data_IF_241035507135
#
_entry.id   IF_241035507135
#
_cell.length_a   1.000
_cell.length_b   1.000
_cell.length_c   1.000
_cell.angle_alpha   90.00
_cell.angle_beta   90.00
_cell.angle_gamma   90.00
#
_symmetry.space_group_name_H-M   'P 1'
#
loop_
_entity.id
_entity.type
_entity.pdbx_description
1 polymer ?
#
# COMPACT_ATOMS: atom_id res chain seq x y z
N UNK A 1 -1.22 -1.79 19.89
CA UNK A 1 -2.35 -1.08 18.93
C UNK A 1 -2.69 -1.48 18.14
N UNK A 2 -4.26 -1.29 16.91
CA UNK A 2 -4.59 -1.88 15.84
C UNK A 2 -4.20 -1.50 14.71
N UNK A 3 -3.14 -2.57 14.10
CA UNK A 3 -2.76 -1.96 12.46
C UNK A 3 -3.55 -0.45 11.97
N UNK A 4 -4.68 -0.30 12.15
CA UNK A 4 -5.08 1.11 11.33
C UNK A 4 -4.31 2.35 12.69
N UNK A 5 -4.90 2.21 13.74
CA UNK A 5 -4.06 2.81 15.13
C UNK A 5 -2.87 3.80 14.63
N UNK A 6 -1.61 2.16 14.14
CA UNK A 6 -0.54 2.38 14.08
C UNK A 6 -0.38 3.34 12.25
N UNK A 7 -0.87 3.19 11.74
CA UNK A 7 -0.49 3.53 10.22
C UNK A 7 -1.16 4.76 10.51
N UNK A 8 -2.61 5.30 11.22
CA UNK A 8 -2.58 6.52 11.96
C UNK A 8 -1.31 7.78 12.56
N UNK A 9 -1.14 7.00 13.43
CA UNK A 9 -0.26 7.65 14.51
C UNK A 9 1.23 8.29 13.80
N UNK A 10 1.42 6.87 12.59
CA UNK A 10 2.71 7.10 11.82
C UNK A 10 2.77 8.26 11.29
N UNK A 11 1.57 8.09 9.93
CA UNK A 11 1.08 9.29 9.54
C UNK A 11 0.98 10.80 10.04
N UNK A 12 0.65 10.71 11.09
CA UNK A 12 0.72 11.79 11.98
C UNK A 12 1.58 12.41 12.95
N UNK A 13 2.09 11.42 13.40
CA UNK A 13 3.34 11.91 14.27
C UNK A 13 4.75 12.02 13.85
N UNK A 14 4.87 11.25 12.47
CA UNK A 14 5.93 11.08 12.17
C UNK A 14 6.26 11.36 10.70
N UNK A 15 7.37 12.19 10.42
CA UNK A 15 7.56 12.48 8.88
C UNK A 15 7.98 10.60 8.44
N UNK A 16 8.17 10.80 7.09
CA UNK A 16 8.26 9.78 6.33
C UNK A 16 9.84 9.35 6.44
N UNK A 17 10.51 10.12 6.81
CA UNK A 17 12.03 9.95 6.82
C UNK A 17 12.45 9.11 7.84
N UNK A 18 11.51 9.16 9.07
CA UNK A 18 11.66 8.55 10.29
C UNK A 18 10.24 7.14 10.38
N UNK A 19 10.12 6.87 9.55
CA UNK A 19 9.18 6.02 9.30
C UNK A 19 10.07 4.54 10.50
N UNK A 20 9.47 3.67 11.67
CA UNK A 20 10.74 2.70 11.67
C UNK A 20 10.01 1.44 11.12
N UNK A 21 10.53 0.98 10.09
CA UNK A 21 10.18 -0.27 9.13
C UNK A 21 10.18 -1.41 10.03
N UNK A 22 11.20 -1.55 10.53
CA UNK A 22 11.24 -2.51 11.47
C UNK A 22 9.96 -2.46 12.36
N UNK A 23 9.74 -1.64 13.24
CA UNK A 23 8.61 -1.75 14.15
C UNK A 23 7.22 -2.02 13.03
N UNK A 24 7.17 -1.14 12.27
CA UNK A 24 6.09 -1.44 10.87
C UNK A 24 5.99 -2.98 10.76
N UNK A 25 7.09 -3.86 10.25
CA UNK A 25 7.05 -5.47 10.38
C UNK A 25 6.25 -6.01 11.70
N UNK A 26 6.79 -5.67 12.68
CA UNK A 26 6.26 -6.10 14.11
C UNK A 26 4.71 -5.61 14.00
N UNK A 27 4.41 -4.33 14.09
CA UNK A 27 2.61 -4.19 13.98
C UNK A 27 1.66 -4.75 13.33
N UNK A 28 2.23 -5.23 12.25
CA UNK A 28 2.01 -5.61 10.62
C UNK A 28 1.73 -7.25 11.38
N UNK A 29 2.48 -7.66 12.14
CA UNK A 29 2.64 -9.38 11.96
C UNK A 29 2.68 -9.74 13.11
N UNK A 30 2.74 -9.07 14.80
CA UNK A 30 2.09 -9.27 16.13
C UNK A 30 0.71 -9.76 16.41
N UNK A 31 0.18 -11.03 16.04
CA UNK A 31 -0.75 -11.83 16.32
C UNK A 31 -0.58 -12.97 17.10
N UNK A 32 -1.52 -13.45 17.53
CA UNK A 32 -1.27 -15.08 17.42
C UNK A 32 -1.50 -15.88 16.56
N UNK A 33 -0.35 -16.90 16.41
CA UNK A 33 -0.70 -18.15 15.62
C UNK A 33 -1.84 -18.92 15.18
N UNK A 34 -2.24 -19.07 16.43
CA UNK A 34 -3.69 -20.24 16.99
C UNK A 34 -4.92 -18.80 16.61
N UNK A 35 -5.41 -17.36 16.27
CA UNK A 35 -5.96 -17.23 16.06
C UNK A 35 -6.34 -16.65 14.81
N UNK A 36 -7.46 -16.66 14.06
CA UNK A 36 -7.54 -16.23 13.04
C UNK A 36 -8.12 -14.84 13.42
N UNK A 37 -7.39 -13.69 12.30
CA UNK A 37 -7.69 -12.59 12.48
C UNK A 37 -7.83 -11.55 11.04
N UNK A 38 -8.78 -10.58 10.74
CA UNK A 38 -9.04 -9.70 10.14
C UNK A 38 -8.08 -8.84 9.87
N UNK A 39 -7.05 -8.24 8.82
CA UNK A 39 -6.44 -6.78 8.97
C UNK A 39 -6.61 -5.98 8.39
N UNK A 40 -6.86 -4.72 8.30
CA UNK A 40 -7.54 -3.79 7.40
C UNK A 40 -6.57 -2.30 7.57
N UNK A 41 -6.29 -1.64 6.73
CA UNK A 41 -5.71 -0.12 7.08
C UNK A 41 -6.18 0.69 7.78
N UNK A 42 -7.38 1.24 7.63
CA UNK A 42 -8.29 2.01 8.18
C UNK A 42 -9.75 0.88 8.51
N UNK A 43 -10.21 1.87 8.90
CA UNK A 43 -11.70 1.60 9.49
C UNK A 43 -13.00 2.77 9.47
N UNK A 44 -14.13 2.14 9.43
CA UNK A 44 -15.39 3.16 9.41
C UNK A 44 -15.07 4.37 10.71
N UNK A 45 -14.58 3.81 11.48
CA UNK A 45 -14.64 4.95 12.71
C UNK A 45 -13.56 5.86 12.16
N UNK A 46 -12.35 5.92 11.47
CA UNK A 46 -11.41 7.10 10.90
C UNK A 46 -12.34 7.49 9.66
N UNK A 47 -13.52 7.00 9.16
CA UNK A 47 -14.05 7.61 8.38
C UNK A 47 -15.55 8.79 9.00
N UNK A 48 -15.55 8.46 10.15
CA UNK A 48 -16.54 9.32 10.80
C UNK A 48 -15.98 10.54 10.98
N UNK A 49 -16.78 11.96 11.32
CA UNK A 49 -16.71 13.53 11.67
C UNK A 49 -15.87 13.39 12.98
N UNK A 50 -15.04 13.86 12.84
CA UNK A 50 -13.81 13.80 14.01
C UNK A 50 -12.56 13.44 13.66
N UNK A 51 -12.78 12.13 13.06
CA UNK A 51 -11.41 11.35 12.27
C UNK A 51 -11.30 11.88 10.72
N UNK A 52 -10.18 11.21 10.50
CA UNK A 52 -9.74 11.41 9.11
C UNK A 52 -9.52 10.21 8.16
N UNK A 53 -10.02 9.77 7.20
CA UNK A 53 -9.20 8.31 6.59
C UNK A 53 -8.02 8.74 5.81
N UNK A 54 -7.12 7.56 5.40
CA UNK A 54 -5.65 7.81 5.58
C UNK A 54 -5.35 8.72 3.86
N UNK A 55 -5.79 8.59 3.30
CA UNK A 55 -5.83 9.65 1.67
C UNK A 55 -6.01 11.14 2.23
N UNK A 56 -7.23 11.43 3.50
CA UNK A 56 -7.42 12.73 3.92
C UNK A 56 -6.30 13.25 4.70
N UNK A 57 -5.46 12.27 5.31
CA UNK A 57 -4.13 12.30 6.20
C UNK A 57 -3.07 12.44 5.33
N UNK A 58 -3.23 12.26 4.19
CA UNK A 58 -2.17 12.12 3.64
C UNK A 58 -1.87 13.64 2.58
N UNK A 59 -3.50 13.88 2.10
CA UNK A 59 -3.07 15.20 1.29
C UNK A 59 -4.31 15.98 1.55
N UNK A 60 -4.76 16.28 2.72
CA UNK A 60 -5.28 17.36 2.97
C UNK A 60 -6.61 18.05 1.94
N UNK A 61 -6.45 19.17 2.51
CA UNK A 61 -7.26 20.18 1.45
C UNK A 61 -6.96 20.09 -0.16
N UNK A 62 -5.50 19.77 -0.50
CA UNK A 62 -4.95 19.16 -2.03
C UNK A 62 -6.14 18.58 -2.62
N UNK A 63 -6.61 17.68 -1.97
CA UNK A 63 -7.51 16.38 -2.62
C UNK A 63 -8.82 17.27 -2.99
N UNK A 64 -9.27 18.36 -3.18
CA UNK A 64 -10.36 19.42 -3.62
C UNK A 64 -9.72 19.58 -5.24
N UNK A 65 -8.53 20.19 -5.47
CA UNK A 65 -8.05 20.89 -6.28
C UNK A 65 -6.80 20.05 -7.21
N UNK A 66 -6.17 19.24 -6.70
CA UNK A 66 -5.16 18.74 -7.31
C UNK A 66 -5.48 17.21 -7.70
N UNK A 67 -6.52 16.66 -7.12
CA UNK A 67 -7.44 15.46 -8.00
C UNK A 67 -7.50 15.15 -9.26
N UNK A 68 -7.64 16.08 -10.60
CA UNK A 68 -7.72 16.25 -11.98
C UNK A 68 -6.62 15.53 -12.43
N UNK A 69 -6.48 14.62 -13.26
CA UNK A 69 -5.57 14.11 -13.94
C UNK A 69 -4.10 14.97 -14.73
N UNK A 70 -4.54 15.94 -15.07
CA UNK A 70 -3.32 16.91 -15.17
C UNK A 70 -3.19 18.03 -14.09
N UNK A 71 -3.34 17.49 -13.07
CA UNK A 71 -3.06 18.79 -12.31
C UNK A 71 -1.28 17.99 -11.54
N UNK A 72 -0.25 18.98 -11.55
CA UNK A 72 0.44 17.98 -11.07
C UNK A 72 0.73 18.46 -9.47
N UNK A 73 0.90 18.07 -8.66
CA UNK A 73 1.19 18.07 -7.10
C UNK A 73 1.60 17.19 -5.99
N UNK A 74 3.35 17.13 -5.93
CA UNK A 74 4.10 16.56 -5.02
C UNK A 74 3.57 15.61 -3.85
N UNK A 75 2.47 16.42 -3.05
CA UNK A 75 1.59 16.16 -1.98
C UNK A 75 0.40 14.99 -2.38
N UNK A 76 0.22 15.35 -3.46
CA UNK A 76 -1.00 14.40 -3.91
C UNK A 76 -0.43 13.12 -4.55
N UNK A 77 1.29 13.53 -4.91
CA UNK A 77 1.60 11.85 -5.52
C UNK A 77 2.23 11.23 -4.48
N UNK A 78 2.97 11.67 -3.68
CA UNK A 78 3.12 11.12 -2.47
C UNK A 78 2.08 10.35 -1.39
N UNK A 79 0.68 11.02 -1.76
CA UNK A 79 -0.55 10.23 -0.93
C UNK A 79 -1.31 9.28 -1.65
N UNK A 80 -1.07 9.25 -3.14
CA UNK A 80 -1.56 8.34 -3.76
C UNK A 80 -0.29 7.00 -3.84
N UNK A 81 0.69 7.30 -3.97
CA UNK A 81 1.64 6.40 -4.04
C UNK A 81 1.59 5.95 -2.51
N UNK A 82 1.91 6.30 -1.35
CA UNK A 82 1.56 5.82 -0.01
C UNK A 82 0.20 5.27 0.23
N UNK A 83 -0.96 5.40 -0.07
CA UNK A 83 -1.89 4.88 0.08
C UNK A 83 -2.08 3.47 -0.93
N UNK A 84 -1.48 2.81 -1.97
CA UNK A 84 -0.98 1.69 -2.34
C UNK A 84 -0.53 0.95 -2.05
N UNK A 85 0.88 1.41 -1.57
CA UNK A 85 1.71 0.70 -0.59
C UNK A 85 1.20 0.46 0.73
N UNK A 86 0.74 1.14 1.69
CA UNK A 86 0.22 1.20 2.63
C UNK A 86 -0.98 -0.03 2.64
N UNK A 87 -1.49 0.00 1.93
CA UNK A 87 -3.06 -1.15 1.41
C UNK A 87 -2.32 -2.52 1.17
N UNK A 88 -1.28 -2.12 0.23
CA UNK A 88 -0.64 -3.98 -0.41
C UNK A 88 0.09 -4.41 1.09
N UNK A 89 0.98 -3.62 1.74
CA UNK A 89 1.56 -4.20 2.49
C UNK A 89 0.43 -4.48 3.64
N UNK A 90 -0.62 -3.94 4.67
CA UNK A 90 -1.14 -4.61 5.15
C UNK A 90 -2.07 -5.72 4.66
N UNK A 91 -2.56 -6.27 3.35
CA UNK A 91 -2.83 -7.37 2.82
C UNK A 91 -2.33 -8.34 2.82
N UNK A 92 -0.89 -7.89 2.12
CA UNK A 92 0.27 -8.77 1.84
C UNK A 92 0.77 -9.58 3.55
N UNK A 93 0.24 -8.95 4.57
CA UNK A 93 0.87 -9.03 5.92
C UNK A 93 -0.25 -9.57 6.90
N UNK A 94 -1.41 -9.54 6.09
CA UNK A 94 -2.71 -10.26 7.39
C UNK A 94 -2.41 -11.64 7.66
N UNK A 95 -3.39 -11.66 8.50
CA UNK A 95 -3.68 -13.02 8.47
C UNK A 95 -4.46 -14.13 8.23
N UNK A 96 -5.81 -13.80 8.45
CA UNK A 96 -7.10 -15.16 7.58
C UNK A 96 -7.79 -13.85 6.56
N UNK A 97 -7.62 -12.66 6.81
CA UNK A 97 -8.47 -11.76 6.29
C UNK A 97 -8.09 -10.70 5.82
N UNK A 98 -8.35 -9.59 4.75
CA UNK A 98 -8.48 -8.57 4.58
C UNK A 98 -9.61 -7.69 4.63
N UNK A 99 -9.68 -6.62 5.00
CA UNK A 99 -11.21 -5.67 5.21
C UNK A 99 -10.77 -4.45 4.67
N UNK A 100 -11.87 -3.72 3.84
CA UNK A 100 -11.95 -2.32 2.97
C UNK A 100 -13.20 -1.51 3.94
N UNK A 101 -13.93 -0.97 4.21
CA UNK A 101 -14.65 -0.12 4.35
C UNK A 101 -15.13 0.99 3.11
N UNK A 102 -16.37 0.80 2.74
CA UNK A 102 -16.76 1.11 1.27
C UNK A 102 -16.37 2.74 1.11
N UNK A 103 -15.52 3.09 -0.10
CA UNK A 103 -15.41 4.40 -0.27
C UNK A 103 -13.31 4.56 -0.26
N UNK A 104 -12.81 3.47 1.06
CA UNK A 104 -11.85 3.83 1.16
C UNK A 104 -10.69 3.02 -0.13
N UNK A 105 -11.46 2.50 -0.60
CA UNK A 105 -10.85 1.57 -2.00
C UNK A 105 -10.50 2.56 -2.65
N UNK A 106 -10.90 3.39 -3.33
CA UNK A 106 -10.46 4.53 -4.24
C UNK A 106 -10.31 6.09 -3.74
N UNK A 107 -9.98 5.77 -2.47
CA UNK A 107 -9.76 6.91 -1.61
C UNK A 107 -10.72 7.77 -1.22
N UNK A 108 -11.91 7.81 -1.06
CA UNK A 108 -12.75 8.66 -0.89
C UNK A 108 -12.69 10.10 -0.04
N UNK A 109 -12.67 11.54 -0.64
CA UNK A 109 -12.91 12.42 0.48
C UNK A 109 -13.60 12.58 1.27
N UNK A 110 -13.59 13.83 2.24
CA UNK A 110 -14.48 14.51 3.35
C UNK A 110 -14.47 13.14 4.68
N UNK A 111 -15.51 13.02 5.03
CA UNK A 111 -15.87 11.97 5.93
C UNK A 111 -17.61 11.72 6.12
N UNK A 112 -17.90 10.78 6.71
CA UNK A 112 -19.09 10.67 7.36
C UNK A 112 -19.72 11.11 8.34
N UNK A 113 -20.80 11.50 8.33
CA UNK A 113 -21.67 12.55 9.18
C UNK A 113 -22.88 12.12 8.88
N UNK A 114 -23.82 11.72 9.96
CA UNK A 114 -24.75 11.09 9.77
C UNK A 114 -25.91 12.08 10.78
N UNK A 115 -26.96 11.96 9.95
CA UNK A 115 -27.96 13.55 10.56
C UNK A 115 -28.12 13.22 12.37
N UNK A 116 -28.09 14.28 12.63
CA UNK A 116 -27.80 14.87 14.19
C UNK A 116 -28.20 16.09 14.69
N UNK A 117 -28.73 16.49 15.87
CA UNK A 117 -28.89 17.62 16.18
C UNK A 117 -27.94 18.68 15.62
N UNK A 118 -26.71 18.19 16.36
CA UNK A 118 -25.48 19.10 15.61
C UNK A 118 -25.12 19.49 14.57
N UNK A 119 -25.58 19.04 13.61
CA UNK A 119 -25.42 19.01 12.34
C UNK A 119 -26.84 19.65 11.29
N UNK A 120 -27.58 20.35 12.30
CA UNK A 120 -29.01 20.15 11.85
C UNK A 120 -29.92 19.22 10.90
N UNK A 121 -29.72 18.22 11.34
CA UNK A 121 -30.28 16.54 10.21
C UNK A 121 -29.57 16.77 8.91
N UNK A 122 -29.00 17.35 9.04
CA UNK A 122 -28.30 17.10 7.41
C UNK A 122 -27.53 15.64 7.06
N UNK A 123 -28.23 15.87 5.69
CA UNK A 123 -27.68 14.27 4.84
C UNK A 123 -26.47 14.60 4.38
N UNK A 124 -25.95 15.53 3.75
CA UNK A 124 -25.11 15.99 3.02
C UNK A 124 -23.61 15.16 3.21
N UNK A 125 -22.92 14.86 3.98
CA UNK A 125 -22.49 13.74 4.64
C UNK A 125 -22.29 12.34 4.67
N UNK A 126 -23.98 12.30 4.62
CA UNK A 126 -24.45 10.74 5.45
C UNK A 126 -24.23 9.91 3.61
N UNK A 127 -23.18 10.22 2.66
CA UNK A 127 -23.42 9.26 1.28
C UNK A 127 -21.97 8.97 1.12
N UNK A 128 -22.01 8.13 -0.29
CA UNK A 128 -21.34 8.05 -0.86
C UNK A 128 -21.19 8.92 -2.43
N UNK A 129 -20.17 9.46 -2.63
CA UNK A 129 -19.70 9.98 -4.04
C UNK A 129 -18.79 9.02 -5.09
N UNK A 130 -19.72 7.89 -5.51
CA UNK A 130 -19.26 7.10 -6.27
C UNK A 130 -18.61 7.56 -7.63
N UNK A 131 -19.41 8.85 -8.25
CA UNK A 131 -19.19 9.46 -9.58
C UNK A 131 -17.91 10.01 -9.58
N UNK A 132 -17.08 10.18 -8.39
CA UNK A 132 -15.43 10.30 -8.39
C UNK A 132 -14.60 9.34 -9.15
N UNK A 133 -15.18 7.89 -8.42
CA UNK A 133 -14.08 6.93 -8.89
C UNK A 133 -14.83 6.73 -10.83
N UNK A 134 -15.99 6.96 -11.62
CA UNK A 134 -16.47 6.99 -12.50
C UNK A 134 -15.82 7.70 -13.47
N UNK A 135 -15.41 9.14 -12.83
CA UNK A 135 -14.63 10.53 -13.94
C UNK A 135 -13.34 9.91 -14.11
N UNK A 136 -13.40 9.65 -15.39
CA UNK A 136 -11.86 9.46 -15.99
C UNK A 136 -11.14 10.73 -16.04
N UNK A 137 -11.44 12.15 -15.58
CA UNK A 137 -10.78 13.38 -15.17
C UNK A 137 -9.89 13.00 -14.29
N UNK A 138 -10.50 12.11 -13.06
CA UNK A 138 -9.96 12.18 -11.76
C UNK A 138 -9.01 11.11 -11.30
N UNK A 139 -8.45 11.51 -10.46
CA UNK A 139 -6.97 10.47 -9.78
C UNK A 139 -7.90 9.31 -9.09
N UNK A 140 -9.04 9.28 -8.53
CA UNK A 140 -9.77 8.35 -7.90
C UNK A 140 -9.25 6.94 -8.53
N UNK A 141 -9.92 6.79 -9.88
CA UNK A 141 -9.61 5.77 -10.81
C UNK A 141 -8.46 4.60 -10.38
N UNK A 142 -7.19 5.79 -10.33
CA UNK A 142 -6.00 5.03 -10.07
C UNK A 142 -5.79 4.16 -8.51
N UNK A 143 -6.45 4.64 -7.70
CA UNK A 143 -6.22 3.48 -6.49
C UNK A 143 -7.54 2.45 -6.48
N UNK A 144 -8.58 2.90 -6.89
CA UNK A 144 -9.63 1.77 -7.32
C UNK A 144 -8.94 0.57 -8.27
N UNK A 145 -8.17 0.94 -9.34
CA UNK A 145 -7.66 0.06 -10.12
C UNK A 145 -6.51 -1.10 -9.39
N UNK A 146 -5.75 -0.33 -8.62
CA UNK A 146 -4.92 -0.78 -8.08
C UNK A 146 -5.60 -1.65 -6.91
N UNK A 147 -6.75 -1.22 -6.43
CA UNK A 147 -7.14 -2.22 -5.13
C UNK A 147 -7.87 -3.26 -5.89
N UNK A 148 -8.28 -3.06 -7.01
CA UNK A 148 -8.90 -4.56 -7.86
C UNK A 148 -7.73 -5.50 -8.00
N UNK A 149 -6.49 -4.94 -8.71
CA UNK A 149 -5.49 -5.89 -9.05
C UNK A 149 -5.00 -6.54 -7.68
N UNK A 150 -5.01 -5.64 -6.92
CA UNK A 150 -4.02 -6.28 -5.62
C UNK A 150 -5.36 -7.34 -4.99
N UNK A 151 -6.53 -6.86 -4.91
CA UNK A 151 -7.39 -8.12 -4.72
C UNK A 151 -7.33 -9.43 -5.52
N UNK A 152 -7.14 -9.01 -6.65
CA UNK A 152 -7.15 -10.21 -7.72
C UNK A 152 -5.76 -11.04 -7.57
N UNK A 153 -4.33 -10.58 -7.52
CA UNK A 153 -3.69 -10.65 -6.82
C UNK A 153 -3.80 -12.10 -5.73
N UNK A 154 -4.13 -11.17 -5.01
CA UNK A 154 -4.55 -12.30 -3.38
C UNK A 154 -5.31 -13.25 -3.27
N UNK A 155 -6.41 -13.19 -4.37
CA UNK A 155 -7.08 -14.45 -4.41
C UNK A 155 -6.77 -15.07 -5.67
N UNK A 156 -6.17 -15.07 -6.59
CA UNK A 156 -5.16 -15.74 -7.44
C UNK A 156 -4.33 -16.73 -6.84
N UNK A 157 -3.79 -16.11 -5.98
CA UNK A 157 -2.20 -16.77 -5.27
C UNK A 157 -2.65 -16.82 -3.96
N UNK A 158 -3.67 -16.90 -3.35
CA UNK A 158 -4.44 -17.49 -2.54
C UNK A 158 -3.98 -16.90 -0.98
N UNK A 159 -3.23 -15.63 -1.21
CA UNK A 159 -2.61 -15.14 0.01
C UNK A 159 -2.67 -15.26 1.34
N UNK A 160 -3.78 -15.40 1.87
CA UNK A 160 -4.40 -15.46 2.98
C UNK A 160 -5.03 -16.62 3.55
N UNK A 161 -4.79 -18.35 2.54
CA UNK A 161 -4.78 -18.93 2.71
C UNK A 161 -2.99 -19.64 3.37
N UNK A 162 -1.79 -19.07 3.49
CA UNK A 162 -1.41 -19.23 3.70
C UNK A 162 -1.17 -18.69 4.75
N UNK A 163 0.20 -19.19 5.99
CA UNK A 163 0.19 -18.49 7.08
C UNK A 163 1.25 -18.06 7.48
N UNK A 164 2.24 -18.68 5.99
CA UNK A 164 3.77 -18.64 6.81
C UNK A 164 4.12 -16.92 5.80
N UNK A 165 4.66 -16.57 6.47
CA UNK A 165 5.02 -15.24 6.21
C UNK A 165 7.10 -15.37 6.50
N UNK A 166 7.74 -14.97 5.96
CA UNK A 166 9.21 -14.89 5.95
C UNK A 166 9.80 -13.34 5.61
N UNK A 167 9.93 -12.59 6.70
CA UNK A 167 10.56 -11.40 6.38
C UNK A 167 12.37 -11.94 5.33
N UNK A 168 12.77 -11.83 4.70
CA UNK A 168 14.06 -11.59 3.98
C UNK A 168 14.72 -10.76 4.74
N UNK A 169 14.28 -9.33 4.34
CA UNK A 169 15.17 -8.26 4.48
C UNK A 169 14.38 -7.14 4.88
N UNK A 170 15.06 -6.27 5.78
CA UNK A 170 14.61 -5.02 5.96
C UNK A 170 15.92 -4.03 6.34
N UNK A 171 15.60 -2.96 5.77
CA UNK A 171 16.48 -1.95 5.95
C UNK A 171 16.04 -0.31 6.56
N UNK A 172 16.25 -0.43 7.85
CA UNK A 172 15.39 1.11 8.09
C UNK A 172 15.73 2.47 8.00
N UNK A 173 17.44 2.56 7.58
CA UNK A 173 17.93 3.69 7.12
C UNK A 173 17.33 3.98 5.41
N UNK A 174 17.42 3.00 4.48
CA UNK A 174 17.27 2.71 3.51
C UNK A 174 15.26 2.65 3.09
N UNK A 175 14.82 2.58 4.36
CA UNK A 175 13.26 2.75 4.08
C UNK A 175 13.24 1.44 3.64
N UNK A 176 14.01 0.01 3.34
CA UNK A 176 12.84 -1.01 2.30
C UNK A 176 12.97 -2.37 2.78
N UNK A 177 11.64 -2.84 2.79
CA UNK A 177 11.37 -4.35 3.84
C UNK A 177 11.05 -5.20 2.31
N UNK A 178 11.49 -5.80 2.63
CA UNK A 178 11.73 -7.29 1.54
C UNK A 178 10.86 -8.35 2.53
N UNK A 179 10.17 -9.36 1.73
CA UNK A 179 9.23 -10.43 2.06
C UNK A 179 8.22 -11.45 1.21
N UNK A 180 8.58 -12.73 1.72
CA UNK A 180 8.23 -13.87 0.98
C UNK A 180 6.56 -13.96 1.34
N UNK A 181 5.74 -14.56 0.83
CA UNK A 181 3.80 -15.45 1.52
C UNK A 181 3.81 -16.20 0.08
N UNK A 182 3.71 -16.77 -0.05
CA UNK A 182 2.34 -18.13 -0.58
C UNK A 182 3.64 -18.42 -2.44
N UNK A 183 4.76 -18.06 -2.19
CA UNK A 183 5.48 -17.88 -3.21
C UNK A 183 5.50 -16.81 -4.01
N UNK A 184 5.02 -15.73 -3.79
CA UNK A 184 5.21 -14.55 -4.07
C UNK A 184 6.21 -13.71 -3.20
N UNK A 185 7.08 -12.72 -3.70
CA UNK A 185 8.34 -11.60 -2.83
C UNK A 185 7.68 -10.77 -2.81
N UNK A 186 7.29 -10.27 -2.35
CA UNK A 186 6.68 -8.34 -2.11
C UNK A 186 7.69 -7.66 -1.57
N UNK A 187 8.52 -6.07 -2.22
CA UNK A 187 9.42 -5.69 -2.16
C UNK A 187 9.02 -4.00 -2.03
N UNK A 188 9.25 -3.30 -0.70
CA UNK A 188 8.28 -1.92 -1.03
C UNK A 188 9.85 -1.07 -0.48
N UNK A 189 9.54 0.58 -1.40
CA UNK A 189 10.28 1.31 -0.87
C UNK A 189 9.55 2.13 -0.20
N UNK A 190 9.66 2.67 1.28
CA UNK A 190 9.14 3.57 1.62
C UNK A 190 9.91 4.57 1.88
N UNK A 191 11.60 5.26 1.29
CA UNK A 191 11.89 6.19 1.42
C UNK A 191 11.30 7.34 0.53
N UNK A 192 11.52 8.64 0.93
CA UNK A 192 10.85 9.55 0.10
C UNK A 192 10.94 9.91 -0.83
N UNK A 193 12.51 10.62 -0.98
CA UNK A 193 13.43 10.90 -2.25
C UNK A 193 14.12 9.93 -2.85
N UNK A 194 14.79 8.41 -1.78
CA UNK A 194 15.66 7.53 -2.47
C UNK A 194 15.24 6.55 -2.95
N UNK A 195 15.75 6.52 -4.66
CA UNK A 195 15.69 5.63 -5.57
C UNK A 195 17.00 4.69 -5.85
N UNK A 196 16.88 3.48 -5.80
CA UNK A 196 18.09 2.18 -6.06
C UNK A 196 18.07 1.51 -7.13
N UNK A 197 19.16 1.76 -8.26
CA UNK A 197 18.82 1.45 -9.41
C UNK A 197 19.55 -0.26 -9.16
N UNK A 198 20.33 -0.60 -8.39
CA UNK A 198 20.98 -1.92 -8.19
C UNK A 198 21.17 -2.41 -7.01
N UNK A 199 19.95 -2.34 -6.65
CA UNK A 199 19.84 -2.87 -5.09
C UNK A 199 19.51 -4.35 -4.62
N UNK A 200 20.69 -4.70 -4.19
CA UNK A 200 20.95 -6.27 -3.94
C UNK A 200 20.63 -6.47 -2.47
N UNK A 201 19.92 -7.67 -2.35
CA UNK A 201 19.28 -8.14 -1.15
C UNK A 201 19.61 -10.27 -1.39
N UNK A 202 20.10 -10.54 -0.55
CA UNK A 202 19.69 -12.61 -0.46
C UNK A 202 18.43 -13.13 -0.79
N UNK A 203 18.36 -13.49 -1.81
CA UNK A 203 17.06 -13.81 -2.18
C UNK A 203 16.99 -15.85 -2.64
N UNK A 204 15.88 -16.14 -2.68
CA UNK A 204 16.60 -17.76 -3.10
C UNK A 204 16.79 -18.10 -4.89
N UNK A 205 17.79 -18.90 -4.72
CA UNK A 205 18.01 -18.91 -6.49
C UNK A 205 16.70 -19.14 -7.19
N UNK A 206 16.61 -18.77 -8.00
CA UNK A 206 15.32 -18.61 -9.07
C UNK A 206 15.50 -17.55 -9.99
N UNK A 207 14.12 -17.61 -11.26
CA UNK A 207 13.72 -16.39 -11.94
C UNK A 207 13.26 -15.95 -11.27
N UNK A 208 13.05 -14.83 -11.20
CA UNK A 208 11.61 -13.87 -10.59
C UNK A 208 10.81 -12.79 -11.37
N UNK A 209 9.76 -13.16 -11.53
CA UNK A 209 8.86 -12.36 -13.18
C UNK A 209 8.12 -11.14 -11.89
N UNK A 210 8.28 -10.19 -12.22
CA UNK A 210 7.37 -8.99 -11.83
C UNK A 210 5.59 -9.62 -12.32
N UNK A 211 4.87 -9.40 -11.38
CA UNK A 211 3.76 -9.87 -11.60
C UNK A 211 3.08 -7.85 -11.50
N UNK A 212 3.33 -7.44 -10.12
CA UNK A 212 2.90 -5.61 -10.00
C UNK A 212 4.01 -4.70 -9.45
N UNK A 213 3.73 -3.61 -9.91
CA UNK A 213 4.10 -2.85 -9.64
C UNK A 213 3.00 -1.35 -9.14
N UNK A 214 3.42 -0.61 -8.01
CA UNK A 214 2.05 0.37 -7.66
C UNK A 214 2.68 1.64 -8.59
N UNK A 215 4.25 1.48 -9.50
CA UNK A 215 4.75 2.63 -10.08
C UNK A 215 4.11 2.80 -11.20
N UNK A 216 3.05 1.79 -11.79
CA UNK A 216 2.49 1.23 -13.08
C UNK A 216 1.90 2.53 -13.11
N UNK A 217 1.58 3.14 -14.72
CA UNK A 217 1.06 4.27 -15.04
C UNK A 217 -0.85 3.90 -14.91
N UNK A 218 -1.43 3.02 -15.02
CA UNK A 218 -2.94 2.56 -14.89
C UNK A 218 -3.03 2.69 -13.31
N UNK A 219 -1.86 2.82 -12.40
CA UNK A 219 -2.05 3.28 -10.83
C UNK A 219 -2.00 4.57 -10.50
N UNK A 220 -1.60 5.67 -11.78
CA UNK A 220 -1.18 7.17 -11.29
C UNK A 220 0.14 7.12 -11.00
N UNK A 221 1.23 6.12 -11.14
CA UNK A 221 2.84 6.14 -11.13
C UNK A 221 3.71 6.50 -11.99
N UNK A 222 4.83 6.63 -12.10
CA UNK A 222 5.10 7.13 -13.15
C UNK A 222 5.98 6.38 -14.31
N UNK A 223 5.09 4.68 -13.86
CA UNK A 223 5.72 3.80 -15.07
C UNK A 223 7.51 3.62 -15.20
N UNK A 224 8.00 3.38 -14.29
CA UNK A 224 9.50 3.48 -14.47
C UNK A 224 10.24 2.19 -14.61
N UNK A 225 9.01 1.11 -14.56
CA UNK A 225 9.62 -0.18 -14.23
C UNK A 225 9.04 -0.84 -15.73
N UNK A 226 9.63 -2.01 -16.24
CA UNK A 226 9.34 -3.04 -17.71
C UNK A 226 7.89 -4.07 -17.23
N UNK A 227 7.15 -3.64 -17.42
CA UNK A 227 5.83 -5.10 -17.36
C UNK A 227 6.79 -5.89 -17.42
N UNK A 228 5.95 -7.42 -16.56
CA UNK A 228 6.27 -8.55 -16.72
C UNK A 228 8.00 -8.19 -16.52
N UNK A 229 8.67 -7.71 -16.28
CA UNK A 229 10.21 -7.87 -16.07
C UNK A 229 10.76 -9.46 -15.36
N UNK A 230 11.59 -9.86 -16.18
CA UNK A 230 12.13 -11.11 -14.99
C UNK A 230 13.84 -10.52 -14.78
N UNK A 231 13.92 -11.41 -13.54
CA UNK A 231 15.16 -10.60 -12.98
C UNK A 231 15.62 -11.92 -12.10
N UNK A 232 17.07 -12.31 -12.70
CA UNK A 232 18.12 -13.90 -11.94
C UNK A 232 18.42 -13.16 -11.20
N UNK A 233 18.38 -14.01 -10.14
CA UNK A 233 19.41 -14.68 -9.17
C UNK A 233 20.77 -14.55 -8.94
N UNK A 234 22.14 -13.58 -9.07
CA UNK A 234 23.33 -14.08 -9.28
C UNK A 234 23.76 -14.51 -7.86
N UNK A 235 24.52 -15.98 -8.36
CA UNK A 235 25.56 -16.20 -7.15
C UNK A 235 27.10 -15.93 -7.26
N UNK A 236 27.39 -15.33 -5.79
CA UNK A 236 28.46 -14.70 -5.11
C UNK A 236 28.62 -15.33 -3.87
N UNK A 237 30.33 -16.29 -4.00
CA UNK A 237 30.78 -16.65 -2.89
C UNK A 237 29.62 -17.78 -1.67
N UNK A 238 28.66 -18.50 -2.80
CA UNK A 238 27.77 -19.12 -2.33
C UNK A 238 26.34 -18.94 -1.61
N UNK A 239 26.46 -17.27 -1.95
CA UNK A 239 24.87 -16.65 -1.62
C UNK A 239 24.47 -16.07 -2.63
N UNK A 240 23.25 -16.19 -2.89
CA UNK A 240 22.50 -16.26 -4.04
C UNK A 240 21.62 -14.46 -3.87
N UNK A 241 21.63 -13.34 -4.77
CA UNK A 241 21.33 -12.16 -4.81
C UNK A 241 20.63 -11.95 -5.82
N UNK A 242 19.39 -11.41 -5.61
CA UNK A 242 18.45 -10.89 -6.38
C UNK A 242 18.88 -9.14 -6.55
N UNK A 243 18.95 -8.39 -7.83
CA UNK A 243 18.77 -6.95 -7.69
C UNK A 243 18.04 -6.70 -8.57
N UNK A 244 17.19 -5.42 -8.09
CA UNK A 244 16.21 -4.79 -8.42
C UNK A 244 16.55 -3.09 -8.32
N UNK A 245 15.58 -2.16 -9.46
CA UNK A 245 15.89 -1.12 -9.63
C UNK A 245 14.27 -0.80 -8.87
N UNK A 246 14.34 -0.06 -7.52
CA UNK A 246 13.44 0.34 -6.87
C UNK A 246 13.63 1.81 -6.55
N UNK A 247 12.62 2.31 -7.36
CA UNK A 247 11.93 3.35 -7.35
C UNK A 247 11.70 4.06 -5.86
N UNK A 248 11.51 5.31 -5.42
CA UNK A 248 10.91 6.20 -3.96
C UNK A 248 9.69 5.25 -3.89
N UNK A 249 8.78 5.33 -3.04
CA UNK A 249 7.79 5.39 -3.13
C UNK A 249 6.74 4.27 -3.60
N UNK A 250 7.54 3.24 -3.83
CA UNK A 250 7.14 2.12 -4.53
C UNK A 250 6.89 0.68 -4.40
N UNK A 251 6.31 -0.13 -4.51
CA UNK A 251 5.89 -1.09 -3.84
C UNK A 251 5.66 -2.43 -5.62
N UNK A 252 6.52 -3.21 -5.74
CA UNK A 252 6.88 -4.56 -6.74
C UNK A 252 6.61 -6.19 -5.66
N UNK A 253 5.41 -6.45 -6.30
CA UNK A 253 5.62 -8.00 -6.41
C UNK A 253 6.16 -8.95 -7.52
N UNK A 254 6.66 -9.80 -7.23
CA UNK A 254 7.24 -10.68 -8.39
C UNK A 254 6.95 -12.09 -7.56
N UNK A 255 7.10 -13.03 -8.89
CA UNK A 255 6.78 -14.67 -8.82
C UNK A 255 8.02 -15.33 -9.24
N UNK A 256 8.27 -16.53 -7.92
CA UNK A 256 9.08 -17.36 -8.50
C UNK A 256 8.38 -18.18 -9.47
N UNK A 257 9.94 -18.35 -10.92
CA UNK A 257 9.67 -19.06 -11.60
C UNK A 257 10.46 -20.03 -11.48
N UNK A 258 9.44 -21.59 -11.40
CA UNK A 258 10.09 -22.96 -11.51
C UNK A 258 10.33 -23.61 -12.78
#
# INVERSE_FOLDING_TARGET
>A
LGVPDFWIKLIKEKADEHWPINHLWHELTNRRHDEQTISYAESHDQALVGDQSIIFRLIGADMYDHMHMDSQNIKVDRGLALQKMIRLITLASAGNGYLNFMGNEFGHPEWIDFPREGNNWSYHYARRQWHLVDDDNLKYQFLACFDQDMIALAKTHRLLDTADLHLLYEHSDNKVIVFERAGLLFVFNFHPAQSYSDYRFEAPPETYRMLLTSDATQYGGHGRLTADQEHLTLQEKGTNYLSLYLPNRTAIVLQHLA
#
